data_IF_337842878048
#
_entry.id   IF_337842878048
#
_cell.length_a   1.000
_cell.length_b   1.000
_cell.length_c   1.000
_cell.angle_alpha   90.00
_cell.angle_beta   90.00
_cell.angle_gamma   90.00
#
_symmetry.space_group_name_H-M   'P 1'
#
loop_
_entity.id
_entity.type
_entity.pdbx_description
1 polymer ?
#
# COMPACT_ATOMS: atom_id res chain seq x y z
N UNK A 1 -5.20 -48.15 51.96
CA UNK A 1 -6.95 -47.81 51.87
C UNK A 1 -6.91 -49.36 50.83
N UNK A 2 -6.19 -48.99 49.82
CA UNK A 2 -6.68 -50.33 48.66
C UNK A 2 -6.21 -51.69 49.40
N UNK A 3 -4.41 -52.00 50.01
CA UNK A 3 -4.55 -53.19 50.56
C UNK A 3 -5.47 -53.60 52.06
N UNK A 4 -6.19 -52.83 52.84
CA UNK A 4 -7.30 -52.48 53.29
C UNK A 4 -8.55 -53.14 52.71
N UNK A 5 -9.03 -52.90 51.44
CA UNK A 5 -10.17 -53.28 50.34
C UNK A 5 -9.89 -54.25 50.01
N UNK A 6 -8.61 -54.61 49.34
CA UNK A 6 -8.53 -55.86 49.03
C UNK A 6 -8.25 -57.02 50.22
N UNK A 7 -7.68 -57.06 51.40
CA UNK A 7 -8.01 -57.83 52.34
C UNK A 7 -9.27 -57.67 52.36
N UNK A 8 -10.19 -57.12 52.85
CA UNK A 8 -12.07 -57.09 52.69
C UNK A 8 -12.42 -57.89 51.15
N UNK A 9 -12.02 -57.83 50.23
CA UNK A 9 -12.31 -58.71 49.40
C UNK A 9 -11.83 -60.19 49.22
N UNK A 10 -10.95 -60.08 49.43
CA UNK A 10 -10.87 -62.00 49.88
C UNK A 10 -11.15 -62.25 51.40
N UNK A 11 -11.62 -61.57 52.43
CA UNK A 11 -12.18 -62.02 53.25
C UNK A 11 -14.26 -62.68 52.78
N UNK A 12 -14.28 -61.75 51.74
CA UNK A 12 -15.66 -62.34 51.02
C UNK A 12 -15.76 -63.42 50.09
N UNK A 13 -14.46 -64.26 50.32
CA UNK A 13 -14.35 -65.51 49.10
C UNK A 13 -13.64 -65.47 48.04
N UNK A 14 -13.32 -64.03 47.30
CA UNK A 14 -13.44 -63.39 45.82
C UNK A 14 -11.50 -64.17 46.02
N UNK A 15 -11.62 -65.44 44.99
CA UNK A 15 -10.47 -65.68 44.60
C UNK A 15 -9.23 -64.72 44.33
N UNK A 16 -8.12 -65.10 44.96
CA UNK A 16 -7.01 -63.83 44.79
C UNK A 16 -6.68 -63.32 43.43
N UNK A 17 -6.31 -64.52 42.65
CA UNK A 17 -6.86 -64.18 40.74
C UNK A 17 -7.27 -63.33 40.69
N UNK A 18 -8.67 -63.08 41.45
CA UNK A 18 -9.56 -62.29 40.50
C UNK A 18 -9.85 -60.60 41.69
N UNK A 19 -9.28 -60.87 42.45
CA UNK A 19 -9.20 -59.51 43.24
C UNK A 19 -8.42 -58.19 42.69
N UNK A 20 -7.77 -57.97 42.07
CA UNK A 20 -6.87 -57.25 41.45
C UNK A 20 -7.45 -56.53 39.97
N UNK A 21 -8.21 -57.32 39.07
CA UNK A 21 -9.09 -57.28 38.52
C UNK A 21 -11.06 -56.40 38.44
N UNK A 22 -10.88 -57.23 40.33
CA UNK A 22 -12.36 -56.76 40.69
C UNK A 22 -12.13 -55.18 41.27
N UNK A 23 -10.49 -54.44 41.41
CA UNK A 23 -10.26 -53.30 42.21
C UNK A 23 -10.01 -52.34 41.28
N UNK A 24 -9.41 -53.18 39.88
CA UNK A 24 -9.73 -52.11 39.02
C UNK A 24 -10.71 -51.57 38.01
N UNK A 25 -11.56 -52.71 37.99
CA UNK A 25 -13.12 -52.41 37.65
C UNK A 25 -13.78 -51.25 38.38
N UNK A 26 -13.79 -51.31 39.80
CA UNK A 26 -14.18 -50.57 40.99
C UNK A 26 -13.71 -49.31 40.73
N UNK A 27 -12.49 -49.22 40.50
CA UNK A 27 -11.86 -48.03 40.38
C UNK A 27 -11.88 -47.14 39.44
N UNK A 28 -11.66 -47.73 37.90
CA UNK A 28 -12.41 -47.17 36.57
C UNK A 28 -13.86 -46.78 36.97
N UNK A 29 -14.92 -47.61 37.46
CA UNK A 29 -16.43 -47.24 37.79
C UNK A 29 -16.56 -45.85 38.79
N UNK A 30 -15.91 -46.12 39.49
CA UNK A 30 -15.53 -44.52 40.78
C UNK A 30 -15.08 -43.56 40.10
N UNK A 31 -14.20 -43.44 39.00
CA UNK A 31 -13.76 -42.21 38.57
C UNK A 31 -14.41 -42.09 37.12
N UNK A 32 -15.44 -43.02 36.36
CA UNK A 32 -16.32 -42.54 35.63
C UNK A 32 -17.79 -41.68 36.59
N UNK A 33 -17.65 -42.32 37.40
CA UNK A 33 -19.42 -42.03 37.83
C UNK A 33 -19.30 -40.38 38.46
N UNK A 34 -17.57 -40.17 39.39
CA UNK A 34 -17.52 -38.88 39.85
C UNK A 34 -16.96 -37.69 38.81
N UNK A 35 -16.32 -38.30 37.63
CA UNK A 35 -16.33 -37.33 36.33
C UNK A 35 -17.48 -37.02 36.24
N UNK A 36 -18.76 -38.04 35.75
CA UNK A 36 -19.77 -37.51 35.34
C UNK A 36 -20.27 -36.40 36.17
N UNK A 37 -20.59 -36.73 37.43
CA UNK A 37 -20.88 -36.20 38.62
C UNK A 37 -20.05 -34.72 38.42
N UNK A 38 -19.36 -34.68 38.68
CA UNK A 38 -18.13 -33.44 38.17
C UNK A 38 -18.95 -32.17 36.99
N UNK A 39 -19.15 -33.05 35.91
CA UNK A 39 -19.30 -32.56 34.80
C UNK A 39 -20.65 -31.87 34.66
N UNK A 40 -21.56 -32.90 35.67
CA UNK A 40 -23.13 -31.96 35.60
C UNK A 40 -22.91 -30.61 37.16
N UNK A 41 -22.23 -30.95 37.76
CA UNK A 41 -21.97 -30.05 38.76
C UNK A 41 -21.11 -28.39 37.99
N UNK A 42 -20.03 -28.95 37.50
CA UNK A 42 -19.68 -27.60 36.75
C UNK A 42 -20.46 -27.33 35.86
N UNK A 43 -21.49 -27.98 34.87
CA UNK A 43 -22.05 -27.28 33.75
C UNK A 43 -23.25 -26.25 34.72
N UNK A 44 -23.47 -26.89 35.82
CA UNK A 44 -24.44 -26.44 36.40
C UNK A 44 -23.84 -24.93 37.13
N UNK A 45 -23.09 -25.06 37.82
CA UNK A 45 -22.07 -23.70 38.35
C UNK A 45 -21.87 -23.12 37.76
N UNK A 46 -20.80 -23.58 36.05
CA UNK A 46 -20.58 -22.40 35.44
C UNK A 46 -22.36 -21.95 34.43
N UNK A 47 -23.18 -22.11 33.99
CA UNK A 47 -24.20 -21.66 33.90
C UNK A 47 -25.11 -20.45 34.67
N UNK A 48 -25.05 -21.30 35.87
CA UNK A 48 -25.97 -20.69 36.84
C UNK A 48 -24.96 -18.96 36.98
N UNK A 49 -23.90 -19.09 37.68
CA UNK A 49 -22.76 -18.17 37.96
C UNK A 49 -22.90 -16.62 36.72
N UNK A 50 -22.16 -17.67 35.78
CA UNK A 50 -22.67 -16.83 34.15
C UNK A 50 -23.71 -15.80 34.20
N UNK A 51 -25.15 -16.62 33.95
CA UNK A 51 -26.06 -16.55 34.08
C UNK A 51 -26.84 -15.10 34.88
N UNK A 52 -26.05 -15.23 36.41
CA UNK A 52 -26.53 -14.81 37.59
C UNK A 52 -25.41 -13.17 37.38
N UNK A 53 -24.25 -13.28 37.18
CA UNK A 53 -23.58 -11.87 36.72
C UNK A 53 -24.26 -11.25 35.41
N UNK A 54 -24.89 -12.02 34.50
CA UNK A 54 -25.39 -11.55 32.97
C UNK A 54 -26.35 -10.83 33.15
N UNK A 55 -27.27 -10.87 34.15
CA UNK A 55 -28.39 -9.99 34.89
C UNK A 55 -28.09 -9.15 34.97
N UNK A 56 -26.71 -8.39 35.10
CA UNK A 56 -26.67 -7.61 35.88
C UNK A 56 -26.13 -6.66 34.99
N UNK A 57 -25.74 -6.99 33.46
CA UNK A 57 -25.12 -6.37 32.35
C UNK A 57 -26.10 -5.68 31.51
N UNK A 58 -26.21 -5.06 30.25
CA UNK A 58 -26.73 -4.87 29.07
C UNK A 58 -26.34 -5.03 27.92
N UNK A 59 -25.24 -5.89 27.77
CA UNK A 59 -24.12 -6.05 26.76
C UNK A 59 -24.77 -7.27 25.75
N UNK A 60 -24.74 -7.14 24.48
CA UNK A 60 -24.81 -8.20 23.34
C UNK A 60 -24.16 -9.33 23.23
N UNK A 61 -22.79 -9.62 24.29
CA UNK A 61 -21.86 -10.29 24.51
C UNK A 61 -22.55 -11.55 25.03
N UNK A 62 -22.97 -11.70 25.94
CA UNK A 62 -23.68 -12.21 26.61
C UNK A 62 -24.23 -13.10 26.51
N UNK A 63 -25.42 -13.06 25.88
CA UNK A 63 -26.47 -13.66 24.62
C UNK A 63 -25.68 -15.13 23.86
N UNK A 64 -24.55 -13.88 23.05
CA UNK A 64 -23.94 -15.13 22.03
C UNK A 64 -23.05 -16.00 22.78
N UNK A 65 -22.45 -15.55 24.13
CA UNK A 65 -21.36 -17.17 24.43
C UNK A 65 -22.47 -18.11 24.91
N UNK A 66 -23.68 -17.96 25.38
CA UNK A 66 -24.77 -19.29 25.98
C UNK A 66 -25.21 -19.93 24.28
N UNK A 67 -25.37 -19.42 23.26
CA UNK A 67 -25.95 -19.30 22.14
C UNK A 67 -24.67 -20.31 21.78
N UNK A 68 -23.69 -20.01 21.67
CA UNK A 68 -22.81 -20.58 20.76
C UNK A 68 -22.13 -22.04 21.83
N UNK A 69 -22.54 -22.25 22.97
CA UNK A 69 -22.08 -23.22 23.78
C UNK A 69 -21.05 -22.93 24.55
N UNK A 70 -20.02 -21.68 25.03
CA UNK A 70 -19.05 -21.89 24.61
C UNK A 70 -19.06 -22.25 26.62
N UNK A 71 -19.24 -21.75 27.70
CA UNK A 71 -19.74 -22.13 28.34
C UNK A 71 -19.97 -23.86 29.07
N UNK A 72 -20.91 -24.13 28.14
CA UNK A 72 -20.83 -25.75 28.14
C UNK A 72 -19.74 -26.73 27.56
N UNK A 73 -19.13 -26.14 26.89
CA UNK A 73 -17.90 -26.96 26.38
C UNK A 73 -16.60 -26.70 27.39
N UNK A 74 -16.45 -25.84 28.05
CA UNK A 74 -15.48 -25.56 29.26
C UNK A 74 -16.03 -26.43 30.72
N UNK A 75 -17.04 -26.91 30.84
CA UNK A 75 -17.63 -27.62 31.95
C UNK A 75 -16.55 -28.83 31.52
N UNK A 76 -16.43 -29.84 30.05
CA UNK A 76 -15.75 -30.68 29.80
C UNK A 76 -14.12 -31.07 30.14
N UNK A 77 -13.89 -29.77 30.91
CA UNK A 77 -12.44 -30.14 32.31
C UNK A 77 -12.51 -30.74 32.79
N UNK A 78 -13.64 -30.25 33.53
CA UNK A 78 -14.22 -31.17 35.24
C UNK A 78 -14.02 -32.68 34.96
N UNK A 79 -14.26 -33.34 33.80
CA UNK A 79 -13.88 -34.72 33.93
C UNK A 79 -12.58 -34.67 33.72
N UNK A 80 -11.93 -34.11 33.21
CA UNK A 80 -10.57 -34.71 32.91
C UNK A 80 -9.72 -34.36 34.30
N UNK A 81 -9.76 -32.97 35.09
CA UNK A 81 -9.55 -33.46 36.16
C UNK A 81 -9.91 -34.10 37.49
N UNK A 82 -11.22 -34.57 37.47
CA UNK A 82 -11.58 -35.61 37.74
C UNK A 82 -10.55 -37.02 37.78
N UNK A 83 -10.07 -37.27 36.58
CA UNK A 83 -9.64 -38.65 36.41
C UNK A 83 -8.22 -38.62 36.56
N UNK A 84 -7.75 -37.39 36.52
CA UNK A 84 -6.27 -36.81 36.73
C UNK A 84 -5.76 -36.69 37.95
N UNK A 85 -6.76 -36.22 38.73
CA UNK A 85 -6.62 -36.45 40.66
C UNK A 85 -6.93 -37.97 40.84
N UNK A 86 -8.04 -38.61 40.43
CA UNK A 86 -8.49 -39.81 41.08
C UNK A 86 -7.54 -41.15 40.54
N UNK A 87 -7.34 -40.73 39.53
CA UNK A 87 -6.55 -42.38 38.61
C UNK A 87 -4.96 -42.72 39.58
N UNK A 88 -3.96 -41.64 40.15
CA UNK A 88 -3.29 -42.27 40.86
C UNK A 88 -3.69 -43.11 41.89
N UNK A 89 -4.72 -42.88 42.88
CA UNK A 89 -5.53 -43.26 44.07
C UNK A 89 -5.26 -45.16 43.81
N UNK A 90 -5.86 -45.57 42.70
CA UNK A 90 -6.85 -46.49 42.00
C UNK A 90 -5.69 -47.49 41.41
N UNK A 91 -4.75 -46.80 40.83
CA UNK A 91 -3.63 -47.34 39.73
C UNK A 91 -2.61 -47.42 40.07
N UNK A 92 -1.69 -46.72 41.10
CA UNK A 92 -0.61 -46.60 41.74
C UNK A 92 0.51 -47.72 41.22
N UNK A 93 0.10 -49.10 41.54
CA UNK A 93 1.01 -50.04 41.12
C UNK A 93 1.05 -50.48 39.36
N UNK A 94 0.36 -49.72 38.69
CA UNK A 94 0.73 -49.90 37.62
C UNK A 94 0.57 -48.55 36.58
N UNK A 95 1.88 -48.59 36.50
CA UNK A 95 3.14 -47.47 35.96
C UNK A 95 2.47 -47.12 34.48
N UNK A 96 2.16 -48.14 34.08
CA UNK A 96 1.92 -48.42 32.04
C UNK A 96 0.50 -47.55 31.60
N UNK A 97 -0.57 -48.43 32.74
CA UNK A 97 -1.97 -47.58 32.67
C UNK A 97 -2.02 -46.15 33.33
N UNK A 98 -1.33 -46.07 34.07
CA UNK A 98 -1.78 -44.63 34.43
C UNK A 98 -0.60 -43.28 33.45
N UNK A 99 0.52 -43.79 32.65
CA UNK A 99 1.06 -43.44 31.48
C UNK A 99 -0.04 -43.41 30.41
N UNK A 100 -0.60 -44.43 29.95
CA UNK A 100 -1.92 -44.59 28.85
C UNK A 100 -2.94 -43.77 29.96
N UNK A 101 -3.66 -43.39 30.51
CA UNK A 101 -4.73 -42.80 31.52
C UNK A 101 -3.90 -41.07 30.86
N UNK A 102 -3.05 -40.80 31.70
CA UNK A 102 -2.35 -39.43 31.44
C UNK A 102 -2.47 -39.12 30.44
N UNK A 103 -1.80 -39.91 29.06
CA UNK A 103 -1.43 -39.19 27.82
C UNK A 103 -3.24 -38.91 27.09
N UNK A 104 -4.00 -40.23 27.46
CA UNK A 104 -5.10 -39.87 26.56
C UNK A 104 -5.99 -38.72 27.54
N UNK A 105 -6.19 -38.51 29.15
CA UNK A 105 -6.38 -37.27 29.69
C UNK A 105 -5.81 -35.81 28.94
N UNK A 106 -4.57 -35.61 28.48
CA UNK A 106 -3.88 -34.70 27.94
C UNK A 106 -4.25 -34.31 26.62
N UNK A 107 -4.92 -35.78 25.91
CA UNK A 107 -5.30 -35.69 24.63
C UNK A 107 -7.00 -35.18 24.35
N UNK A 108 -7.47 -35.65 25.76
CA UNK A 108 -8.77 -35.15 25.95
C UNK A 108 -9.30 -33.64 26.34
N UNK A 109 -7.82 -33.04 26.92
CA UNK A 109 -7.23 -31.78 27.48
C UNK A 109 -7.37 -30.77 26.30
N UNK A 110 -6.49 -30.81 25.24
CA UNK A 110 -6.43 -30.51 24.02
C UNK A 110 -7.94 -30.17 23.41
N UNK A 111 -8.47 -31.74 22.79
CA UNK A 111 -9.57 -31.77 22.27
C UNK A 111 -10.70 -30.32 23.24
N UNK A 112 -10.59 -30.83 24.26
CA UNK A 112 -11.77 -29.56 24.46
C UNK A 112 -11.10 -28.06 24.47
N UNK A 113 -10.24 -28.04 24.76
CA UNK A 113 -9.67 -26.59 24.63
C UNK A 113 -9.71 -25.93 23.10
N UNK A 114 -9.75 -26.94 21.99
CA UNK A 114 -9.35 -26.11 20.91
C UNK A 114 -10.94 -26.35 20.74
N UNK A 115 -11.68 -27.34 21.18
CA UNK A 115 -13.29 -26.89 20.68
C UNK A 115 -13.87 -25.50 21.94
N UNK A 116 -13.23 -25.34 23.08
CA UNK A 116 -13.73 -23.99 23.02
C UNK A 116 -13.56 -22.78 22.49
N UNK A 117 -12.16 -22.85 22.14
CA UNK A 117 -11.89 -21.68 21.13
C UNK A 117 -12.29 -21.56 19.98
N UNK A 118 -12.93 -22.75 19.72
CA UNK A 118 -13.69 -22.64 18.45
C UNK A 118 -15.25 -22.07 18.69
N UNK A 119 -15.74 -22.67 19.38
CA UNK A 119 -16.80 -21.40 20.01
C UNK A 119 -16.86 -20.11 20.22
N UNK A 120 -15.46 -19.62 21.04
CA UNK A 120 -15.23 -18.49 21.47
C UNK A 120 -14.99 -17.81 19.79
N UNK A 121 -14.52 -18.61 18.95
CA UNK A 121 -14.56 -17.59 17.31
C UNK A 121 -15.62 -17.73 17.17
N UNK A 122 -17.11 -18.18 16.83
CA UNK A 122 -18.00 -18.79 16.56
C UNK A 122 -18.61 -17.06 17.45
N UNK A 123 -18.35 -17.06 18.60
CA UNK A 123 -19.32 -15.96 19.29
C UNK A 123 -18.86 -14.75 18.84
N UNK A 124 -17.15 -14.56 18.78
CA UNK A 124 -17.17 -12.75 17.97
C UNK A 124 -17.74 -12.85 16.59
N UNK A 125 -17.38 -14.10 15.62
CA UNK A 125 -18.05 -13.85 14.12
C UNK A 125 -20.02 -13.31 14.36
N UNK A 126 -20.05 -14.19 15.29
CA UNK A 126 -22.13 -13.73 15.52
C UNK A 126 -22.22 -12.41 16.69
N UNK A 127 -21.32 -12.20 16.90
CA UNK A 127 -21.53 -10.48 17.25
C UNK A 127 -21.16 -9.70 16.30
N UNK A 128 -20.40 -10.03 15.37
CA UNK A 128 -20.08 -9.35 14.73
C UNK A 128 -20.74 -8.85 13.23
N UNK A 129 -21.89 -10.50 13.04
CA UNK A 129 -22.80 -10.12 12.50
C UNK A 129 -23.82 -9.69 12.72
N UNK A 130 -24.31 -9.38 13.97
CA UNK A 130 -25.00 -8.66 14.81
C UNK A 130 -25.34 -7.11 15.13
N UNK A 131 -23.83 -6.64 14.91
CA UNK A 131 -23.68 -5.31 14.42
C UNK A 131 -24.36 -4.47 13.31
N UNK A 132 -24.95 -3.39 12.91
CA UNK A 132 -25.27 -2.59 11.79
C UNK A 132 -24.63 -2.06 10.63
N UNK A 133 -22.83 -2.19 11.66
CA UNK A 133 -21.55 -1.40 10.84
C UNK A 133 -20.91 -2.40 10.32
N UNK A 134 -21.25 -3.76 10.20
CA UNK A 134 -20.21 -4.67 10.03
C UNK A 134 -20.17 -5.39 8.72
N UNK A 135 -20.83 -4.74 7.63
CA UNK A 135 -20.85 -5.47 6.46
C UNK A 135 -19.62 -5.15 5.33
N UNK A 136 -19.23 -4.62 6.14
CA UNK A 136 -18.13 -4.34 4.50
C UNK A 136 -16.58 -4.84 4.65
N UNK A 137 -16.13 -5.72 6.12
CA UNK A 137 -15.18 -6.51 6.29
C UNK A 137 -16.24 -8.09 6.46
N UNK A 138 -15.33 -8.57 5.43
CA UNK A 138 -14.87 -10.47 5.30
C UNK A 138 -14.47 -10.87 6.72
N UNK A 139 -14.85 -10.59 7.52
CA UNK A 139 -14.51 -11.56 9.04
C UNK A 139 -14.18 -13.18 9.18
N UNK A 140 -15.88 -13.50 8.17
CA UNK A 140 -15.32 -14.75 8.34
C UNK A 140 -14.38 -15.80 8.11
N UNK A 141 -14.16 -15.26 6.98
CA UNK A 141 -12.73 -16.00 6.26
C UNK A 141 -11.77 -15.74 6.87
N UNK A 142 -11.37 -14.44 7.61
CA UNK A 142 -10.17 -14.40 8.63
C UNK A 142 -10.29 -15.20 9.50
N UNK A 143 -11.54 -15.46 10.41
CA UNK A 143 -11.67 -16.25 11.62
C UNK A 143 -11.76 -17.71 10.97
N UNK A 144 -12.06 -18.36 9.78
CA UNK A 144 -11.51 -19.81 9.45
C UNK A 144 -10.63 -19.63 9.26
N UNK A 145 -9.57 -18.76 8.79
CA UNK A 145 -7.92 -19.17 8.32
C UNK A 145 -7.34 -19.21 10.17
N UNK A 146 -7.60 -18.07 11.19
CA UNK A 146 -7.33 -18.67 12.54
C UNK A 146 -7.33 -19.58 13.36
N UNK A 147 -9.02 -20.54 12.64
CA UNK A 147 -9.01 -21.72 13.27
C UNK A 147 -8.66 -22.63 13.09
N UNK A 148 -7.84 -22.68 11.50
CA UNK A 148 -7.42 -24.01 10.44
C UNK A 148 -6.31 -23.68 11.36
N UNK A 149 -5.27 -22.84 11.98
CA UNK A 149 -3.98 -22.30 12.39
C UNK A 149 -4.07 -23.13 13.69
N UNK A 150 -5.01 -22.44 14.83
CA UNK A 150 -5.25 -23.43 15.83
C UNK A 150 -5.68 -24.89 15.76
N UNK A 151 -6.21 -25.65 15.04
CA UNK A 151 -6.60 -26.80 15.45
C UNK A 151 -5.26 -27.72 14.99
N UNK A 152 -4.54 -26.81 13.69
CA UNK A 152 -2.95 -27.31 13.16
C UNK A 152 -1.73 -27.64 13.88
N UNK A 153 -2.23 -26.59 15.33
CA UNK A 153 -1.07 -26.41 16.18
C UNK A 153 -1.51 -27.62 17.58
N UNK A 154 -3.17 -27.50 17.58
CA UNK A 154 -3.59 -28.68 18.30
C UNK A 154 -3.10 -29.91 17.97
N UNK A 155 -3.55 -30.30 16.86
CA UNK A 155 -2.86 -31.48 16.36
C UNK A 155 -1.50 -32.52 16.02
N UNK A 156 -0.43 -31.07 16.09
CA UNK A 156 0.65 -31.43 16.19
C UNK A 156 0.95 -31.86 17.98
N UNK A 157 0.64 -31.11 18.28
CA UNK A 157 0.18 -31.02 20.23
C UNK A 157 0.24 -32.40 20.17
N UNK A 158 -0.85 -33.30 20.28
CA UNK A 158 -1.67 -34.64 20.08
C UNK A 158 -1.25 -35.31 19.88
N UNK A 159 -0.43 -35.03 18.22
CA UNK A 159 0.68 -36.17 17.69
C UNK A 159 1.95 -36.09 18.70
N UNK A 160 2.69 -34.92 19.24
CA UNK A 160 3.46 -34.49 20.21
C UNK A 160 3.66 -35.94 21.19
N UNK A 161 2.13 -35.88 21.62
CA UNK A 161 1.91 -36.47 23.32
C UNK A 161 1.71 -37.64 22.48
N UNK A 162 1.37 -38.35 22.01
CA UNK A 162 0.77 -39.97 20.93
C UNK A 162 2.37 -40.75 20.74
N UNK A 163 3.23 -40.00 20.33
CA UNK A 163 4.33 -40.60 19.67
C UNK A 163 5.72 -40.35 20.62
N UNK A 164 5.56 -39.58 21.94
CA UNK A 164 6.15 -39.38 22.89
C UNK A 164 7.17 -38.35 21.88
N UNK A 165 7.35 -37.70 20.89
CA UNK A 165 8.39 -37.20 20.44
C UNK A 165 7.84 -35.43 20.36
N UNK A 166 8.89 -34.46 20.52
CA UNK A 166 9.14 -33.15 20.70
C UNK A 166 7.58 -32.32 19.72
N UNK A 167 7.34 -31.11 20.04
CA UNK A 167 6.28 -30.81 18.79
C UNK A 167 7.20 -30.48 17.42
N UNK A 168 8.09 -30.17 17.65
CA UNK A 168 9.45 -29.45 16.40
C UNK A 168 9.37 -30.81 15.74
N UNK A 169 9.89 -32.02 16.33
CA UNK A 169 9.77 -33.27 15.45
C UNK A 169 9.16 -33.15 14.08
N UNK A 170 7.19 -32.89 14.49
CA UNK A 170 7.14 -32.61 13.89
C UNK A 170 7.32 -31.70 12.07
N UNK A 171 7.38 -30.45 12.77
CA UNK A 171 7.96 -29.26 11.76
C UNK A 171 8.92 -29.99 10.86
N UNK A 172 9.69 -30.50 10.77
CA UNK A 172 10.63 -30.59 10.44
C UNK A 172 10.41 -31.49 8.95
N UNK A 173 9.22 -32.44 8.97
CA UNK A 173 8.24 -32.58 7.97
C UNK A 173 7.34 -31.45 7.12
N UNK A 174 7.35 -30.36 7.84
CA UNK A 174 6.25 -29.45 7.24
C UNK A 174 7.67 -28.79 6.41
N UNK A 175 8.51 -28.34 6.59
CA UNK A 175 9.76 -27.51 5.90
C UNK A 175 9.34 -27.16 4.76
N UNK A 176 9.30 -28.18 3.58
CA UNK A 176 8.84 -28.31 2.45
C UNK A 176 7.78 -27.93 1.76
N UNK A 177 6.61 -28.38 3.08
CA UNK A 177 5.29 -27.78 2.16
C UNK A 177 5.29 -26.17 2.92
N UNK A 178 5.88 -26.00 3.68
CA UNK A 178 5.90 -24.54 3.76
C UNK A 178 6.67 -23.53 2.32
N UNK A 179 7.82 -24.46 2.55
CA UNK A 179 8.35 -23.26 1.13
C UNK A 179 7.28 -23.45 0.10
N UNK A 180 6.75 -24.66 0.01
CA UNK A 180 6.04 -24.85 -1.24
C UNK A 180 4.67 -23.71 -1.00
N UNK A 181 4.06 -23.95 -0.04
CA UNK A 181 2.82 -22.91 0.73
C UNK A 181 3.72 -21.03 0.01
N UNK A 182 4.93 -21.15 0.73
CA UNK A 182 4.85 -19.62 0.71
C UNK A 182 5.01 -19.43 -0.89
N UNK A 183 5.60 -19.86 -1.97
CA UNK A 183 6.07 -19.81 -3.01
C UNK A 183 4.54 -19.45 -3.58
N UNK A 184 3.91 -20.64 -3.71
CA UNK A 184 1.80 -20.71 -4.19
C UNK A 184 1.37 -19.02 -3.92
N UNK A 185 1.83 -18.55 -2.35
CA UNK A 185 1.19 -17.57 -1.79
C UNK A 185 1.47 -16.05 -2.09
N UNK A 186 3.05 -16.10 -2.42
CA UNK A 186 4.36 -15.51 -2.31
C UNK A 186 3.44 -13.73 -3.32
N UNK A 187 2.61 -13.97 -4.10
CA UNK A 187 2.25 -12.58 -4.99
C UNK A 187 0.88 -12.02 -3.99
N UNK A 188 0.12 -13.42 -3.36
CA UNK A 188 -1.22 -12.79 -2.94
C UNK A 188 -0.54 -11.84 -1.53
N UNK A 189 0.48 -12.49 -0.31
CA UNK A 189 1.28 -11.94 0.20
C UNK A 189 1.57 -10.26 0.04
N UNK A 190 2.14 -10.14 -1.28
CA UNK A 190 2.71 -8.98 -1.16
C UNK A 190 1.65 -7.86 -1.85
N UNK A 191 0.09 -8.39 -2.56
CA UNK A 191 -0.21 -7.89 -2.68
C UNK A 191 -1.19 -7.19 -1.55
N UNK A 192 -1.79 -7.98 -0.51
CA UNK A 192 -2.20 -7.63 0.60
C UNK A 192 -1.66 -6.71 1.65
N UNK A 193 -0.22 -7.06 1.36
CA UNK A 193 0.90 -5.32 2.22
C UNK A 193 0.95 -4.74 1.42
N UNK A 194 0.82 -4.38 -0.17
CA UNK A 194 0.79 -3.03 -0.79
C UNK A 194 -0.21 -2.81 -0.89
N UNK A 195 -1.05 -3.29 -1.02
CA UNK A 195 -2.71 -2.43 -0.41
C UNK A 195 -2.99 -1.81 1.03
N UNK A 196 -2.47 -2.40 1.64
CA UNK A 196 -2.28 -1.73 2.85
C UNK A 196 -0.87 -0.21 3.05
N UNK A 197 -0.28 -0.81 2.37
CA UNK A 197 0.71 0.59 2.42
C UNK A 197 0.32 1.88 1.07
N UNK A 198 -0.56 1.25 0.44
CA UNK A 198 -1.47 2.20 -0.68
C UNK A 198 -2.08 3.30 0.56
N UNK A 199 -2.92 2.71 1.16
CA UNK A 199 -3.83 2.77 1.75
C UNK A 199 -3.65 3.95 2.64
N UNK A 200 -2.70 3.68 2.95
CA UNK A 200 -2.40 4.06 5.01
C UNK A 200 -1.40 5.34 4.34
N UNK A 201 -0.88 5.23 3.27
CA UNK A 201 0.53 6.23 2.73
C UNK A 201 -0.12 7.27 1.62
N UNK A 202 -1.54 7.06 1.44
CA UNK A 202 -2.61 7.88 0.74
C UNK A 202 -1.91 8.04 -1.12
N UNK A 203 -1.45 7.17 -1.22
CA UNK A 203 -0.34 6.92 -2.46
C UNK A 203 -0.79 7.24 -3.85
N UNK A 204 -2.23 6.57 -3.89
CA UNK A 204 -3.24 7.02 -5.05
C UNK A 204 -4.68 7.00 -4.37
N UNK A 205 -5.27 7.92 -5.08
CA UNK A 205 -6.67 7.98 -4.70
C UNK A 205 -7.94 7.50 -5.78
N UNK A 206 -9.08 7.39 -6.12
CA UNK A 206 -10.01 7.01 -7.10
C UNK A 206 -9.79 9.00 -7.48
N UNK A 207 -10.12 9.07 -8.76
CA UNK A 207 -9.77 10.45 -9.51
C UNK A 207 -8.91 10.97 -10.05
N UNK A 208 -7.56 10.36 -9.43
CA UNK A 208 -6.12 10.58 -10.03
C UNK A 208 -6.16 10.51 -10.96
N UNK A 209 -5.14 10.85 -11.80
CA UNK A 209 -4.55 10.49 -12.90
C UNK A 209 -3.05 10.04 -12.26
N UNK A 210 -3.29 8.91 -13.32
CA UNK A 210 -2.16 8.27 -13.06
C UNK A 210 -1.31 7.96 -13.85
N UNK A 211 0.11 8.03 -14.24
CA UNK A 211 1.45 7.71 -15.15
C UNK A 211 1.59 5.91 -15.00
N UNK A 212 1.91 4.84 -15.66
CA UNK A 212 2.44 3.65 -15.39
C UNK A 212 3.04 3.11 -16.99
N UNK A 213 4.16 3.28 -17.41
CA UNK A 213 4.15 3.39 -18.53
C UNK A 213 4.36 1.76 -18.67
N UNK A 214 4.83 1.05 -17.70
CA UNK A 214 5.61 -0.53 -17.40
C UNK A 214 3.67 -1.04 -17.64
N UNK A 215 3.06 -0.53 -16.71
CA UNK A 215 1.44 -1.45 -17.21
C UNK A 215 0.53 -1.31 -17.87
N UNK A 216 1.36 -0.23 -19.23
CA UNK A 216 0.28 0.83 -19.99
C UNK A 216 -0.63 1.62 -19.18
N UNK A 217 -0.46 1.85 -18.23
CA UNK A 217 -1.77 2.72 -17.56
C UNK A 217 -1.53 4.09 -17.63
N UNK A 218 -2.43 5.20 -18.27
CA UNK A 218 -2.09 6.35 -18.64
C UNK A 218 -3.64 6.95 -18.07
N UNK A 219 -4.10 7.50 -17.63
CA UNK A 219 -5.17 7.79 -17.07
C UNK A 219 -5.85 7.91 -15.60
N UNK A 220 -7.51 8.41 -15.60
CA UNK A 220 -8.14 8.57 -14.28
C UNK A 220 -7.94 7.10 -13.84
N UNK A 221 -8.05 7.34 -12.22
CA UNK A 221 -8.06 5.79 -11.39
C UNK A 221 -9.39 6.28 -11.21
N UNK A 222 -10.39 5.12 -11.10
CA UNK A 222 -11.67 5.09 -11.29
C UNK A 222 -12.16 3.81 -9.99
N UNK A 223 -11.55 3.22 -9.76
CA UNK A 223 -11.48 2.58 -8.01
C UNK A 223 -10.26 1.96 -7.81
N UNK A 224 -10.14 1.42 -6.36
CA UNK A 224 -9.00 1.49 -5.12
C UNK A 224 -9.62 0.33 -4.93
N UNK A 225 -8.96 -0.82 -4.83
CA UNK A 225 -9.08 -2.34 -4.09
C UNK A 225 -7.59 -2.53 -3.30
N UNK A 226 -7.54 -3.50 -1.77
CA UNK A 226 -6.44 -3.97 -1.23
C UNK A 226 -5.54 -4.76 -2.69
N UNK A 227 -5.98 -4.93 -3.08
CA UNK A 227 -5.30 -5.81 -4.16
C UNK A 227 -4.84 -5.04 -5.58
N UNK A 228 -5.58 -4.42 -5.97
CA UNK A 228 -5.86 -3.91 -7.33
C UNK A 228 -6.01 -2.51 -7.41
N UNK A 229 -5.81 -1.39 -8.48
CA UNK A 229 -5.98 -0.08 -8.56
C UNK A 229 -7.08 -0.28 -10.32
N UNK A 230 -7.43 0.11 -10.48
CA UNK A 230 -8.41 0.16 -12.01
C UNK A 230 -7.98 1.76 -12.52
N UNK A 231 -7.80 1.79 -13.79
CA UNK A 231 -7.21 3.01 -14.91
C UNK A 231 -8.02 2.90 -15.50
N UNK A 232 -8.88 4.30 -15.93
CA UNK A 232 -9.49 4.63 -17.09
C UNK A 232 -8.37 4.87 -17.85
N UNK A 233 -8.03 4.83 -18.99
CA UNK A 233 -6.68 5.07 -20.28
C UNK A 233 -7.66 6.46 -20.96
N UNK A 234 -6.75 6.80 -21.22
CA UNK A 234 -7.36 7.82 -22.65
C UNK A 234 -8.31 7.52 -23.90
N UNK A 235 -8.03 6.45 -24.12
CA UNK A 235 -8.82 5.62 -25.04
C UNK A 235 -10.13 4.83 -24.31
N UNK A 236 -10.11 5.41 -23.26
CA UNK A 236 -11.29 4.83 -21.94
C UNK A 236 -11.39 3.06 -22.19
N UNK A 237 -10.10 2.18 -22.39
CA UNK A 237 -10.00 1.03 -21.71
C UNK A 237 -9.69 1.35 -20.69
N UNK A 238 -9.65 -0.43 -19.28
CA UNK A 238 -9.66 0.18 -18.09
C UNK A 238 -8.57 -1.28 -18.18
N UNK A 239 -7.29 -0.64 -17.71
CA UNK A 239 -5.96 -0.88 -17.22
C UNK A 239 -6.33 -1.27 -15.38
N UNK A 240 -6.07 -2.46 -15.21
CA UNK A 240 -5.87 -2.83 -13.86
C UNK A 240 -4.69 -3.62 -13.39
N UNK A 241 -4.43 -2.44 -12.65
CA UNK A 241 -2.69 -2.97 -12.13
C UNK A 241 -3.28 -3.67 -10.56
N UNK A 242 -1.90 -4.46 -9.98
CA UNK A 242 -2.11 -5.00 -9.10
C UNK A 242 -1.47 -4.15 -8.07
N UNK A 243 -1.70 -3.98 -7.01
CA UNK A 243 -0.97 -3.19 -5.88
C UNK A 243 0.47 -3.40 -5.61
N UNK A 244 0.98 -4.08 -5.39
CA UNK A 244 2.49 -4.46 -5.64
C UNK A 244 3.21 -4.10 -6.16
N UNK A 245 2.73 -4.07 -7.50
CA UNK A 245 3.52 -3.04 -8.57
C UNK A 245 3.76 -1.69 -8.77
N UNK A 246 2.49 -0.50 -7.78
CA UNK A 246 2.51 0.62 -7.57
C UNK A 246 3.53 0.90 -6.49
N UNK A 247 4.09 -0.25 -5.96
CA UNK A 247 5.16 -0.04 -4.79
C UNK A 247 6.58 -0.42 -5.20
N UNK A 248 6.80 -1.35 -6.69
CA UNK A 248 7.73 -2.22 -6.43
C UNK A 248 8.18 -0.96 -8.07
N UNK A 249 7.14 -0.61 -8.66
CA UNK A 249 7.38 0.19 -10.18
C UNK A 249 7.32 1.74 -9.71
N UNK A 250 8.22 2.69 -10.12
CA UNK A 250 8.02 3.85 -10.24
C UNK A 250 6.98 4.19 -11.47
N UNK A 251 5.78 5.25 -10.85
CA UNK A 251 4.67 5.83 -11.45
C UNK A 251 4.85 7.20 -11.57
N UNK A 252 3.88 8.00 -11.67
CA UNK A 252 3.86 9.49 -12.00
C UNK A 252 2.08 9.62 -11.21
N UNK A 253 2.21 10.28 -10.37
CA UNK A 253 0.80 10.63 -10.05
C UNK A 253 0.64 12.19 -10.19
N UNK A 254 -0.48 12.54 -10.87
CA UNK A 254 -0.33 14.11 -11.53
C UNK A 254 -1.35 14.68 -10.63
N UNK A 255 -1.56 14.13 -9.30
CA UNK A 255 -1.98 15.08 -8.53
C UNK A 255 -1.74 16.47 -7.83
N UNK A 256 -0.17 16.15 -7.78
CA UNK A 256 0.54 16.90 -6.96
C UNK A 256 0.64 18.21 -7.63
N UNK A 257 0.23 18.20 -9.28
CA UNK A 257 -0.03 19.24 -10.43
C UNK A 257 -0.64 19.77 -10.25
N UNK A 258 -2.23 19.08 -9.66
CA UNK A 258 -3.42 19.73 -10.62
C UNK A 258 -3.76 20.56 -8.80
N UNK A 259 -3.13 20.22 -7.74
CA UNK A 259 -3.35 21.07 -6.13
C UNK A 259 -2.16 21.90 -6.25
N UNK A 260 -0.96 22.19 -6.88
CA UNK A 260 -0.11 22.67 -6.93
C UNK A 260 -0.90 24.58 -7.59
N UNK A 261 -1.93 23.71 -8.82
CA UNK A 261 -2.77 25.16 -9.32
C UNK A 261 -1.96 25.55 -10.69
N UNK A 262 -0.39 24.57 -10.85
CA UNK A 262 -0.15 25.40 -11.90
C UNK A 262 1.00 23.92 -12.90
N UNK A 263 0.65 24.27 -14.30
CA UNK A 263 0.96 23.14 -15.20
C UNK A 263 2.23 23.45 -15.92
N UNK A 264 3.42 22.78 -16.64
CA UNK A 264 4.26 23.27 -16.79
C UNK A 264 4.53 23.27 -17.91
N UNK A 265 4.63 24.11 -19.10
CA UNK A 265 5.32 24.24 -20.19
C UNK A 265 6.72 24.46 -20.47
N UNK A 266 7.19 23.34 -20.81
CA UNK A 266 8.63 23.59 -21.43
C UNK A 266 9.02 23.01 -23.02
N UNK A 267 9.15 24.17 -23.65
CA UNK A 267 9.35 23.98 -25.10
C UNK A 267 10.50 24.85 -25.55
N UNK A 268 10.87 24.58 -26.37
CA UNK A 268 12.04 25.17 -27.12
C UNK A 268 11.88 25.81 -28.55
N UNK A 269 11.90 27.46 -29.12
CA UNK A 269 12.34 27.48 -30.60
C UNK A 269 13.59 27.62 -30.84
N UNK A 270 13.96 27.37 -31.49
CA UNK A 270 14.91 26.92 -32.47
C UNK A 270 15.33 28.42 -33.49
N UNK A 271 16.41 28.63 -32.77
CA UNK A 271 16.80 30.29 -34.01
C UNK A 271 17.99 29.74 -34.95
N UNK A 272 17.94 30.57 -36.24
CA UNK A 272 18.75 29.64 -37.21
C UNK A 272 19.98 30.90 -36.67
N UNK A 273 21.59 30.57 -36.56
CA UNK A 273 22.14 31.43 -36.15
C UNK A 273 22.94 31.90 -37.14
N UNK A 274 23.07 32.26 -38.42
CA UNK A 274 23.17 33.33 -39.19
C UNK A 274 22.49 34.05 -39.13
N UNK A 275 21.27 34.66 -38.40
CA UNK A 275 20.43 35.30 -38.31
C UNK A 275 20.83 36.37 -36.96
N UNK A 276 21.90 35.60 -36.25
CA UNK A 276 22.06 36.39 -34.85
C UNK A 276 22.93 37.10 -35.19
N UNK A 277 22.78 38.85 -34.55
CA UNK A 277 23.86 39.90 -34.92
C UNK A 277 23.61 40.74 -33.89
N UNK A 278 24.86 41.65 -33.70
CA UNK A 278 24.60 42.98 -33.08
C UNK A 278 23.18 43.73 -33.43
N UNK A 279 22.68 44.44 -32.39
CA UNK A 279 21.62 45.34 -32.44
C UNK A 279 22.07 46.62 -33.34
N UNK A 280 21.91 47.11 -34.57
CA UNK A 280 22.78 48.07 -34.91
C UNK A 280 21.67 49.39 -34.49
N UNK A 281 21.98 50.29 -34.73
CA UNK A 281 21.28 51.81 -34.44
C UNK A 281 19.75 51.67 -34.60
N UNK A 282 19.38 51.27 -36.27
CA UNK A 282 18.21 50.80 -36.59
C UNK A 282 17.35 50.50 -36.02
N UNK A 283 17.93 49.16 -35.77
CA UNK A 283 16.91 47.77 -34.79
C UNK A 283 17.03 48.17 -33.47
N UNK A 284 17.97 48.88 -33.36
CA UNK A 284 17.57 49.64 -31.67
C UNK A 284 16.68 50.44 -31.46
N UNK A 285 16.26 51.71 -32.55
CA UNK A 285 15.17 52.89 -32.94
C UNK A 285 13.90 51.42 -33.15
N UNK A 286 14.23 50.70 -33.70
CA UNK A 286 12.96 49.78 -33.78
C UNK A 286 12.53 49.05 -32.37
N UNK A 287 13.53 48.38 -31.63
CA UNK A 287 12.99 48.25 -29.82
C UNK A 287 12.76 49.13 -29.27
N UNK A 288 12.94 50.64 -29.02
CA UNK A 288 12.39 51.16 -28.75
C UNK A 288 10.94 51.65 -28.72
N UNK A 289 10.55 51.29 -29.53
CA UNK A 289 9.29 50.98 -30.20
C UNK A 289 8.04 50.64 -29.30
N UNK A 290 8.55 48.76 -28.85
CA UNK A 290 8.11 47.99 -28.40
C UNK A 290 8.30 48.31 -26.89
N UNK A 291 7.00 48.62 -26.48
CA UNK A 291 6.65 48.63 -25.31
C UNK A 291 6.72 47.85 -24.29
N UNK A 292 6.70 46.47 -23.96
CA UNK A 292 7.29 45.78 -23.39
C UNK A 292 8.53 46.02 -23.60
N UNK A 293 9.09 46.15 -24.12
CA UNK A 293 10.81 46.72 -23.94
C UNK A 293 11.20 47.77 -22.81
N UNK A 294 10.52 48.44 -22.94
CA UNK A 294 11.00 49.83 -22.63
C UNK A 294 11.94 49.73 -21.47
N UNK A 295 11.18 49.34 -20.09
CA UNK A 295 11.75 49.08 -18.96
C UNK A 295 13.39 48.28 -18.94
N UNK A 296 13.41 47.28 -19.51
CA UNK A 296 14.30 46.55 -20.19
C UNK A 296 15.34 47.31 -21.09
N UNK A 297 15.12 47.91 -21.59
CA UNK A 297 16.06 48.50 -22.84
C UNK A 297 16.43 49.86 -21.89
N UNK A 298 15.81 50.40 -21.36
CA UNK A 298 16.38 51.94 -20.54
C UNK A 298 17.40 51.48 -19.52
N UNK A 299 17.07 50.04 -18.69
CA UNK A 299 18.24 49.79 -17.79
C UNK A 299 19.50 49.61 -18.28
N UNK A 300 19.28 48.39 -19.43
CA UNK A 300 20.45 47.67 -20.46
C UNK A 300 21.00 48.64 -21.05
N UNK A 301 20.80 49.71 -21.65
CA UNK A 301 21.08 50.93 -22.50
C UNK A 301 22.27 51.41 -21.74
N UNK A 302 21.88 52.15 -20.27
CA UNK A 302 22.53 52.72 -19.31
C UNK A 302 23.59 52.07 -18.72
N UNK A 303 23.06 50.36 -18.74
CA UNK A 303 24.54 49.93 -18.20
C UNK A 303 25.32 49.19 -19.43
N UNK A 304 25.39 49.73 -20.31
CA UNK A 304 26.19 49.54 -21.62
C UNK A 304 26.71 50.80 -21.65
N UNK A 305 26.62 51.75 -21.68
CA UNK A 305 26.81 53.49 -21.79
C UNK A 305 28.28 53.42 -20.33
N UNK A 306 27.77 53.19 -19.33
CA UNK A 306 28.38 53.07 -18.08
C UNK A 306 29.68 52.43 -18.93
N UNK A 307 29.86 51.13 -18.59
CA UNK A 307 30.56 50.32 -18.78
C UNK A 307 31.74 50.31 -20.27
N UNK A 308 31.40 50.88 -21.65
CA UNK A 308 31.69 51.44 -22.46
C UNK A 308 32.44 52.76 -22.14
N UNK A 309 32.17 53.29 -21.43
CA UNK A 309 32.55 54.79 -21.40
C UNK A 309 33.45 54.82 -20.09
N UNK A 310 33.76 54.06 -18.95
CA UNK A 310 34.72 53.68 -18.31
C UNK A 310 35.77 53.18 -19.20
N UNK A 311 35.92 52.62 -20.12
CA UNK A 311 37.14 52.13 -21.17
C UNK A 311 37.73 53.04 -21.93
N UNK A 312 38.76 53.16 -22.25
CA UNK A 312 39.72 54.35 -23.25
C UNK A 312 39.78 53.44 -24.18
N UNK A 313 38.88 52.77 -25.03
CA UNK A 313 39.29 51.64 -26.29
C UNK A 313 38.45 52.53 -27.35
N UNK A 314 39.30 52.47 -28.57
CA UNK A 314 38.83 52.97 -29.70
C UNK A 314 37.35 52.12 -30.07
N UNK A 315 35.76 52.91 -30.27
CA UNK A 315 34.64 52.37 -30.11
C UNK A 315 34.45 52.60 -31.56
N UNK A 316 34.68 52.28 -32.53
CA UNK A 316 34.34 52.51 -34.09
C UNK A 316 33.88 51.41 -34.42
N UNK A 317 34.50 50.14 -34.22
CA UNK A 317 34.62 48.56 -34.49
C UNK A 317 33.13 48.44 -33.25
N UNK A 318 31.85 47.74 -33.76
CA UNK A 318 31.09 47.19 -32.35
C UNK A 318 31.32 45.64 -31.81
N UNK A 319 32.66 45.42 -32.07
CA UNK A 319 33.35 44.37 -31.17
C UNK A 319 34.03 44.98 -29.82
N UNK A 320 34.30 46.05 -30.10
CA UNK A 320 35.46 46.65 -29.21
C UNK A 320 34.63 47.22 -27.97
N UNK A 321 33.23 47.27 -28.12
CA UNK A 321 31.93 48.40 -27.04
C UNK A 321 31.55 46.61 -26.40
N UNK A 322 30.71 46.86 -25.50
CA UNK A 322 29.77 46.17 -25.01
C UNK A 322 28.25 46.58 -25.83
N UNK A 323 27.22 45.45 -26.78
CA UNK A 323 26.64 45.73 -27.38
C UNK A 323 25.32 45.06 -27.22
N UNK A 324 24.19 45.45 -27.17
CA UNK A 324 23.14 44.88 -27.64
C UNK A 324 22.81 43.74 -28.41
N UNK A 325 22.38 42.51 -28.35
CA UNK A 325 22.11 41.16 -29.65
C UNK A 325 20.96 41.26 -30.38
N UNK A 326 20.40 40.61 -31.23
CA UNK A 326 19.46 40.77 -31.44
C UNK A 326 18.57 39.53 -30.56
N UNK A 327 19.06 38.73 -30.67
CA UNK A 327 18.79 37.28 -29.96
C UNK A 327 18.48 37.33 -28.13
N UNK A 328 19.57 38.31 -27.86
CA UNK A 328 19.33 38.84 -26.22
C UNK A 328 18.11 39.85 -26.26
N UNK A 329 18.16 40.35 -26.78
CA UNK A 329 16.74 41.71 -26.79
C UNK A 329 15.26 40.94 -27.23
N UNK A 330 15.53 39.49 -28.20
CA UNK A 330 14.34 39.05 -28.05
C UNK A 330 13.86 37.97 -26.88
N UNK A 331 15.11 37.44 -26.47
CA UNK A 331 14.90 36.93 -24.86
C UNK A 331 14.13 37.48 -23.72
N UNK A 332 14.46 38.80 -23.71
CA UNK A 332 13.97 40.21 -23.07
C UNK A 332 12.79 39.90 -22.72
N UNK A 333 12.19 40.36 -24.48
CA UNK A 333 10.82 40.94 -24.88
C UNK A 333 10.33 39.35 -24.55
N UNK A 334 10.34 38.00 -24.83
CA UNK A 334 9.68 37.17 -24.49
C UNK A 334 9.71 36.65 -23.01
N UNK A 335 10.42 37.18 -22.28
CA UNK A 335 10.31 37.34 -20.51
C UNK A 335 9.41 38.30 -20.31
N UNK A 336 9.73 39.73 -20.90
CA UNK A 336 8.46 40.62 -20.49
C UNK A 336 7.16 40.49 -20.80
N UNK A 337 6.68 39.86 -21.82
CA UNK A 337 5.42 39.18 -22.50
C UNK A 337 4.93 38.45 -21.83
N UNK A 338 5.56 37.03 -21.08
CA UNK A 338 5.28 36.44 -20.82
C UNK A 338 4.87 36.57 -19.00
N UNK A 339 5.81 37.53 -18.33
CA UNK A 339 5.39 38.46 -17.16
C UNK A 339 4.24 39.22 -17.24
N UNK A 340 3.82 39.70 -18.66
CA UNK A 340 2.78 40.62 -18.51
C UNK A 340 0.96 39.85 -18.92
N UNK A 341 1.72 38.05 -19.05
CA UNK A 341 0.63 37.68 -19.34
C UNK A 341 -0.40 36.59 -17.72
N UNK A 342 -1.62 37.26 -18.14
CA UNK A 342 -2.58 36.54 -17.37
C UNK A 342 -2.97 35.29 -16.64
N UNK A 343 -2.59 34.28 -17.92
CA UNK A 343 -2.51 33.22 -18.12
C UNK A 343 -1.06 32.24 -17.20
N UNK A 344 -0.48 33.39 -17.47
CA UNK A 344 1.10 32.48 -17.00
C UNK A 344 0.68 32.56 -15.33
N UNK A 345 1.20 31.15 -14.51
CA UNK A 345 1.77 31.77 -13.13
C UNK A 345 2.76 31.98 -12.60
N UNK A 346 2.61 33.38 -12.38
CA UNK A 346 3.93 34.23 -12.15
C UNK A 346 4.31 33.89 -10.97
N UNK A 347 4.07 33.48 -9.83
CA UNK A 347 4.38 33.27 -8.30
C UNK A 347 5.40 31.93 -8.45
N UNK A 348 5.53 30.85 -9.79
CA UNK A 348 6.46 29.95 -10.21
C UNK A 348 7.33 30.12 -10.91
N UNK A 349 8.32 29.60 -11.18
CA UNK A 349 9.19 29.71 -12.16
C UNK A 349 9.19 29.98 -13.38
N UNK A 350 9.54 30.59 -13.77
CA UNK A 350 9.37 31.28 -15.59
C UNK A 350 10.87 31.91 -15.60
N UNK A 351 11.34 31.59 -16.58
CA UNK A 351 12.24 31.31 -17.44
C UNK A 351 12.81 31.49 -19.08
N UNK A 352 13.40 32.50 -19.41
CA UNK A 352 13.43 32.46 -21.09
C UNK A 352 15.03 32.33 -21.37
N UNK A 353 15.40 31.30 -21.67
CA UNK A 353 16.74 30.98 -21.51
C UNK A 353 17.40 30.15 -23.09
N UNK A 354 18.88 30.78 -23.14
CA UNK A 354 19.80 29.86 -24.48
C UNK A 354 19.90 28.42 -23.67
N UNK A 355 19.67 27.25 -25.03
CA UNK A 355 20.30 25.74 -24.69
C UNK A 355 21.83 25.83 -25.21
N UNK A 356 22.04 24.78 -25.53
CA UNK A 356 23.48 24.72 -26.05
C UNK A 356 23.04 24.75 -27.94
N UNK A 357 23.57 25.06 -28.40
CA UNK A 357 23.51 25.30 -30.17
C UNK A 357 23.43 23.77 -30.22
N UNK A 358 22.88 23.38 -31.49
CA UNK A 358 22.98 22.57 -32.15
C UNK A 358 22.90 22.75 -33.63
N UNK A 359 23.15 21.60 -34.52
CA UNK A 359 22.87 21.48 -35.96
C UNK A 359 21.73 21.73 -36.62
N UNK A 360 20.84 22.16 -35.59
CA UNK A 360 19.25 22.48 -35.90
C UNK A 360 19.21 23.98 -35.08
N UNK A 361 19.86 24.67 -35.00
CA UNK A 361 20.53 26.31 -34.78
C UNK A 361 20.35 26.19 -33.22
N UNK A 362 19.74 27.28 -32.59
CA UNK A 362 20.13 28.08 -31.32
C UNK A 362 18.85 27.78 -30.53
N UNK A 363 18.82 26.50 -29.35
CA UNK A 363 17.37 27.03 -28.85
C UNK A 363 16.73 27.79 -28.11
N UNK A 364 16.08 28.64 -28.03
CA UNK A 364 15.36 29.59 -26.72
C UNK A 364 13.86 28.62 -26.06
N UNK A 365 14.74 28.09 -24.96
CA UNK A 365 13.79 27.17 -24.30
C UNK A 365 12.68 28.43 -23.41
N UNK A 366 11.39 28.00 -23.41
CA UNK A 366 10.37 28.66 -23.23
C UNK A 366 10.49 27.61 -21.83
N UNK A 367 10.27 28.15 -20.28
CA UNK A 367 9.83 27.51 -19.42
C UNK A 367 9.18 28.51 -18.36
N UNK A 368 7.62 28.16 -18.05
CA UNK A 368 6.71 28.30 -17.07
C UNK A 368 5.82 27.42 -16.47
N UNK A 369 5.09 28.20 -16.00
CA UNK A 369 3.52 27.53 -15.35
C UNK A 369 2.74 28.23 -15.75
N UNK A 370 1.81 27.28 -16.55
CA UNK A 370 0.13 28.31 -16.54
C UNK A 370 -0.87 28.01 -15.53
N UNK A 371 -1.88 29.19 -15.33
CA UNK A 371 -2.47 28.89 -14.04
C UNK A 371 -3.80 27.98 -14.07
N UNK A 372 -3.56 27.06 -15.47
CA UNK A 372 -4.82 26.86 -15.89
C UNK A 372 -4.42 25.13 -16.16
N UNK A 373 -4.65 24.24 -14.97
CA UNK A 373 -4.29 22.62 -15.50
C UNK A 373 -5.43 21.73 -15.86
N UNK A 374 -6.15 22.46 -16.40
CA UNK A 374 -7.28 21.45 -17.55
C UNK A 374 -6.29 21.39 -18.73
N UNK A 375 -6.49 20.55 -19.27
CA UNK A 375 -5.82 19.66 -20.60
C UNK A 375 -5.98 20.54 -21.73
N UNK A 376 -7.16 20.91 -22.05
CA UNK A 376 -7.76 21.76 -23.25
C UNK A 376 -7.22 23.12 -22.95
N UNK A 377 -7.50 23.40 -21.99
CA UNK A 377 -7.09 25.58 -21.76
C UNK A 377 -5.60 25.02 -22.11
N UNK A 378 -4.81 24.78 -21.25
CA UNK A 378 -3.71 24.15 -21.30
C UNK A 378 -2.42 24.20 -22.43
N UNK A 379 -3.46 23.43 -23.31
CA UNK A 379 -3.05 23.30 -24.76
C UNK A 379 -3.23 24.41 -25.35
N UNK A 380 -4.01 24.97 -24.92
CA UNK A 380 -4.82 26.37 -26.02
C UNK A 380 -3.39 27.31 -25.82
N UNK A 381 -3.38 27.76 -24.26
CA UNK A 381 -2.42 28.70 -23.37
C UNK A 381 -1.15 28.79 -24.41
N UNK A 382 -0.36 27.38 -24.14
CA UNK A 382 0.90 26.91 -24.62
C UNK A 382 1.01 27.23 -26.71
N UNK A 383 -0.21 26.87 -26.94
CA UNK A 383 -0.74 27.35 -28.58
C UNK A 383 -0.26 28.74 -28.77
N UNK A 384 -1.09 29.58 -28.40
CA UNK A 384 -1.23 30.84 -28.05
C UNK A 384 0.07 31.58 -27.43
N UNK A 385 0.61 31.40 -26.87
CA UNK A 385 1.77 31.93 -26.98
C UNK A 385 3.50 31.73 -27.56
N UNK A 386 2.81 30.49 -28.29
CA UNK A 386 4.22 29.96 -29.43
C UNK A 386 3.57 30.41 -30.52
N UNK A 387 2.49 31.06 -31.14
CA UNK A 387 2.08 31.70 -32.20
C UNK A 387 2.32 32.87 -32.35
N UNK A 388 1.86 33.74 -30.88
CA UNK A 388 2.57 34.97 -30.52
C UNK A 388 4.60 34.67 -31.14
N UNK A 389 5.21 34.22 -30.75
CA UNK A 389 6.18 34.45 -30.27
C UNK A 389 7.28 33.73 -31.72
N UNK A 390 6.50 32.89 -32.31
CA UNK A 390 6.50 32.59 -33.73
C UNK A 390 6.66 34.00 -34.68
N UNK A 391 5.60 34.60 -34.29
CA UNK A 391 5.21 36.26 -35.65
C UNK A 391 5.65 37.04 -35.41
N UNK A 392 6.74 37.25 -33.84
CA UNK A 392 7.12 38.14 -33.48
C UNK A 392 8.71 37.92 -33.96
N UNK A 393 9.15 36.79 -34.09
CA UNK A 393 10.70 36.80 -34.18
C UNK A 393 11.46 37.35 -35.49
N UNK A 394 10.35 37.90 -36.57
CA UNK A 394 11.14 38.52 -38.04
C UNK A 394 11.11 40.01 -37.01
N UNK A 395 10.42 40.63 -36.22
CA UNK A 395 10.49 41.74 -35.89
C UNK A 395 11.64 41.89 -34.91
N UNK A 396 12.79 41.07 -34.98
CA UNK A 396 13.89 41.45 -34.47
C UNK A 396 15.20 40.44 -34.98
N UNK A 397 15.09 40.80 -36.91
CA UNK A 397 15.94 40.44 -37.48
C UNK A 397 16.23 38.97 -37.35
N UNK A 398 15.41 38.49 -36.71
CA UNK A 398 15.76 36.67 -36.43
C UNK A 398 15.40 35.88 -37.41
N UNK A 399 15.50 34.79 -37.87
CA UNK A 399 15.03 33.18 -38.12
C UNK A 399 14.49 32.26 -37.27
N UNK A 400 13.50 31.61 -37.77
CA UNK A 400 13.39 30.64 -36.71
C UNK A 400 14.05 29.07 -37.96
N UNK A 401 15.30 28.48 -37.10
CA UNK A 401 16.09 27.63 -37.65
C UNK A 401 15.02 26.26 -38.73
N UNK A 402 14.81 26.14 -39.68
CA UNK A 402 14.00 24.91 -40.57
C UNK A 402 15.13 24.00 -41.47
N UNK A 403 14.72 22.84 -41.15
CA UNK A 403 15.52 22.03 -42.14
C UNK A 403 15.00 22.12 -43.73
N UNK A 404 15.88 22.61 -44.50
CA UNK A 404 15.24 22.58 -46.06
C UNK A 404 14.17 21.26 -46.18
N UNK A 405 13.26 22.08 -46.75
CA UNK A 405 11.94 21.06 -47.27
C UNK A 405 12.22 20.79 -48.80
N UNK A 406 11.38 19.56 -49.55
CA UNK A 406 10.99 19.62 -50.90
C UNK A 406 11.43 20.54 -51.69
N UNK A 407 10.78 21.92 -51.37
CA UNK A 407 9.99 22.90 -52.10
C UNK A 407 11.26 23.65 -52.36
N UNK A 408 12.18 23.73 -51.25
CA UNK A 408 13.69 24.39 -50.72
C UNK A 408 14.53 23.74 -51.80
N UNK A 409 14.79 22.72 -52.11
CA UNK A 409 15.63 21.63 -52.91
C UNK A 409 15.28 21.90 -54.29
N UNK A 410 13.87 22.15 -54.49
CA UNK A 410 13.12 22.40 -56.16
C UNK A 410 14.06 23.89 -56.56
N UNK A 411 14.29 24.88 -55.66
CA UNK A 411 14.92 26.15 -55.95
C UNK A 411 16.28 25.73 -56.37
N UNK A 412 16.78 25.02 -55.84
CA UNK A 412 18.07 24.52 -56.55
C UNK A 412 18.23 24.11 -57.57
N UNK A 413 16.86 23.14 -58.13
CA UNK A 413 16.94 23.19 -59.95
C UNK A 413 17.03 24.07 -60.70
N UNK A 414 18.25 25.14 -60.57
CA UNK A 414 18.65 25.55 -61.91
C UNK A 414 19.40 25.09 -62.61
#
# INVERSE_FOLDING_TARGET
MIENFQNWLLDLGVADRWVESVVIAIGVLVIVLVAVVLHFIAKKIILVSVIAVIRRSKTQWDDVLIEEKVLERVAHFAPAIAINWLAPFFFAEREELLGALAMGVNIYLILIFLWVIDSCLNAVLNLYNRSQKSRTIPLKGFLQAVKLVVNLIGLIIILSIAFGKSPIYFFSGLGAVTAVLLLIFKDAILGFVAGIQISVNNMVQVGDWIEMPKNNADGDVIDVTLTTVKVQNWDKTITTVPTYALISDSFKNWRGMSEAGGRRIKRSINIDMNSIQFADEELLEKFKRFTLLKPYLEQKLKEVHEHNASRKEDMEELINGRHLTNIGTFRAYCLAYLRNSELVQQDMTLLVRQLQPTGEGLPIQIYLFTKDTRWAFYEGIQADIFDHLLAVIPQFKLRVYQKPSGKDLEALKG
#
